data_IF_755063483082
#
_entry.id   IF_755063483082
#
_cell.length_a   1.000
_cell.length_b   1.000
_cell.length_c   1.000
_cell.angle_alpha   90.00
_cell.angle_beta   90.00
_cell.angle_gamma   90.00
#
_symmetry.space_group_name_H-M   'P 1'
#
loop_
_entity.id
_entity.type
_entity.pdbx_description
1 polymer ?
#
# COMPACT_ATOMS: atom_id res chain seq x y z
N UNK A 1 -19.15 10.40 1.85
CA UNK A 1 -19.30 9.17 2.00
C UNK A 1 -18.24 7.87 1.39
N UNK A 2 -17.98 6.73 1.54
CA UNK A 2 -17.40 5.59 0.75
C UNK A 2 -17.60 5.31 -0.90
N UNK A 3 -16.75 6.02 -1.27
CA UNK A 3 -16.33 5.82 -2.82
C UNK A 3 -15.39 4.81 -3.06
N UNK A 4 -15.23 4.47 -4.38
CA UNK A 4 -15.09 2.72 -4.43
C UNK A 4 -14.44 3.35 -5.76
N UNK A 5 -12.96 2.86 -6.05
CA UNK A 5 -12.29 3.38 -7.14
C UNK A 5 -12.08 1.99 -7.66
N UNK A 6 -11.95 1.13 -8.85
CA UNK A 6 -11.56 0.25 -9.05
C UNK A 6 -9.92 0.39 -10.21
N UNK A 7 -9.26 -0.56 -9.98
CA UNK A 7 -8.09 -0.75 -10.69
C UNK A 7 -8.44 -1.55 -11.41
N UNK A 8 -7.57 -0.93 -13.07
CA UNK A 8 -7.68 -1.30 -14.32
C UNK A 8 -6.56 -1.99 -15.04
N UNK A 9 -6.72 -2.89 -15.69
CA UNK A 9 -5.19 -3.71 -15.94
C UNK A 9 -4.42 -2.90 -16.85
N UNK A 10 -4.94 -1.57 -17.39
CA UNK A 10 -3.82 -1.03 -18.26
C UNK A 10 -3.77 0.56 -17.44
N UNK A 11 -3.97 0.50 -16.08
CA UNK A 11 -2.93 1.24 -15.13
C UNK A 11 -4.25 2.22 -14.96
N UNK A 12 -5.33 2.30 -15.25
CA UNK A 12 -6.46 3.16 -15.03
C UNK A 12 -6.81 2.79 -13.64
N UNK A 13 -7.50 4.16 -12.97
CA UNK A 13 -8.47 4.20 -11.68
C UNK A 13 -9.79 4.92 -11.71
N UNK A 14 -10.86 4.07 -11.68
CA UNK A 14 -11.72 4.89 -12.56
C UNK A 14 -12.67 3.94 -11.66
N UNK A 15 -13.99 5.46 -10.95
CA UNK A 15 -15.58 4.59 -10.34
C UNK A 15 -16.30 3.57 -11.17
N UNK A 16 -15.94 3.30 -12.47
CA UNK A 16 -16.35 2.32 -12.90
C UNK A 16 -15.99 1.09 -12.90
N UNK A 17 -16.75 -0.51 -12.53
CA UNK A 17 -16.05 -1.74 -12.46
C UNK A 17 -15.88 -2.05 -13.60
N UNK A 18 -14.82 -3.00 -13.20
CA UNK A 18 -14.59 -3.99 -14.68
C UNK A 18 -15.49 -4.51 -15.12
N UNK A 19 -15.66 -4.57 -16.18
CA UNK A 19 -16.93 -5.08 -17.24
C UNK A 19 -16.69 -6.32 -18.21
N UNK A 20 -15.14 -6.90 -18.00
CA UNK A 20 -14.58 -7.78 -18.88
C UNK A 20 -13.45 -8.45 -17.77
N UNK A 21 -12.62 -9.43 -18.46
CA UNK A 21 -11.35 -9.43 -18.17
C UNK A 21 -10.47 -8.68 -18.53
N UNK A 22 -9.65 -7.91 -17.93
CA UNK A 22 -8.30 -7.17 -18.63
C UNK A 22 -6.88 -7.43 -17.56
N UNK A 23 -5.70 -7.21 -18.37
CA UNK A 23 -4.72 -7.61 -18.35
C UNK A 23 -3.93 -7.37 -16.94
N UNK A 24 -3.94 -8.72 -16.34
CA UNK A 24 -3.43 -9.15 -14.73
C UNK A 24 -2.01 -8.62 -14.93
N UNK A 25 -1.17 -7.80 -13.56
CA UNK A 25 -0.02 -6.90 -13.80
C UNK A 25 0.85 -7.92 -12.24
N UNK A 26 1.98 -7.69 -12.48
CA UNK A 26 3.14 -8.68 -11.87
C UNK A 26 4.10 -7.92 -11.53
N UNK A 27 4.50 -8.33 -9.89
CA UNK A 27 5.33 -7.85 -9.14
C UNK A 27 6.38 -8.85 -8.56
N UNK A 28 7.46 -8.92 -8.99
CA UNK A 28 8.59 -9.74 -8.22
C UNK A 28 8.87 -9.82 -6.80
N UNK A 29 8.89 -10.24 -6.08
CA UNK A 29 9.37 -10.44 -4.32
C UNK A 29 10.42 -9.38 -4.17
N UNK A 30 10.50 -8.20 -3.64
CA UNK A 30 11.60 -7.46 -3.55
C UNK A 30 12.92 -8.25 -2.77
N UNK A 31 13.75 -7.65 -2.81
CA UNK A 31 15.13 -7.89 -2.45
C UNK A 31 14.83 -8.04 -0.77
N UNK A 32 15.43 -8.54 0.34
CA UNK A 32 15.27 -8.43 1.74
C UNK A 32 16.24 -7.49 2.36
N UNK A 33 15.55 -7.04 3.30
CA UNK A 33 16.68 -5.75 4.15
C UNK A 33 17.69 -6.89 4.86
N UNK A 34 18.88 -5.91 5.09
CA UNK A 34 19.93 -6.38 5.70
C UNK A 34 20.13 -6.65 6.87
N UNK A 35 20.85 -7.12 7.61
CA UNK A 35 20.63 -6.39 9.47
C UNK A 35 22.26 -7.17 9.77
N UNK A 36 22.59 -6.36 10.60
CA UNK A 36 23.56 -6.16 11.38
C UNK A 36 23.43 -6.49 13.05
N UNK A 37 24.08 -7.36 14.03
CA UNK A 37 23.34 -7.48 14.86
C UNK A 37 24.94 -7.58 16.49
N UNK A 38 24.84 -7.30 17.66
CA UNK A 38 25.86 -7.23 17.67
C UNK A 38 25.27 -6.63 19.79
N UNK A 39 26.79 -6.45 19.62
CA UNK A 39 26.73 -5.86 21.46
C UNK A 39 26.60 -4.13 21.47
N UNK A 40 25.81 -3.22 22.08
CA UNK A 40 26.12 -2.10 22.53
C UNK A 40 27.70 -1.87 23.07
N UNK A 41 28.77 -0.87 23.13
CA UNK A 41 29.44 -0.86 23.55
C UNK A 41 29.79 -1.44 24.83
N UNK A 42 28.56 -0.84 25.70
CA UNK A 42 28.85 -1.34 27.50
C UNK A 42 28.31 -2.76 27.79
N UNK A 43 28.37 -3.62 26.05
CA UNK A 43 27.94 -4.93 26.95
C UNK A 43 26.57 -5.07 27.08
N UNK A 44 25.63 -3.94 27.64
CA UNK A 44 24.79 -4.56 27.85
C UNK A 44 22.95 -4.79 27.12
N UNK A 45 22.77 -4.19 25.97
CA UNK A 45 22.15 -4.44 25.07
C UNK A 45 22.73 -5.12 23.51
N UNK A 46 21.85 -5.78 22.96
CA UNK A 46 21.57 -6.30 22.25
C UNK A 46 21.59 -4.86 20.65
N UNK A 47 22.45 -4.96 20.21
CA UNK A 47 22.29 -3.99 18.98
C UNK A 47 21.71 -4.81 17.65
N UNK A 48 21.02 -4.04 17.24
CA UNK A 48 20.53 -4.55 15.73
C UNK A 48 20.22 -3.29 14.65
N UNK A 49 21.18 -3.30 13.33
CA UNK A 49 20.98 -2.26 12.69
C UNK A 49 20.27 -3.14 11.52
N UNK A 50 19.27 -2.42 10.92
CA UNK A 50 18.63 -2.77 9.93
C UNK A 50 18.53 -1.74 8.43
N UNK A 51 18.93 -2.65 7.11
CA UNK A 51 19.45 -1.57 6.43
C UNK A 51 18.31 -2.20 4.95
N UNK A 52 17.11 -1.16 4.62
CA UNK A 52 16.26 -1.22 3.76
C UNK A 52 17.35 -1.56 2.72
N UNK A 53 16.47 -2.40 1.47
CA UNK A 53 16.95 -2.43 -0.02
C UNK A 53 16.26 -2.59 -0.88
N UNK A 54 15.06 -2.29 -0.42
CA UNK A 54 13.81 -1.79 -1.58
C UNK A 54 13.81 -0.34 -1.67
N UNK A 55 14.41 0.38 -1.26
CA UNK A 55 14.35 1.67 -2.04
C UNK A 55 13.63 2.54 -0.65
N UNK A 56 12.89 2.06 -0.02
CA UNK A 56 12.14 2.50 0.93
C UNK A 56 12.80 3.80 2.21
N UNK A 57 13.93 3.45 1.81
CA UNK A 57 14.84 4.11 2.44
C UNK A 57 14.23 5.84 2.40
N UNK A 58 14.30 5.77 1.30
CA UNK A 58 14.12 7.11 0.09
C UNK A 58 11.67 7.36 0.57
N UNK A 59 11.49 7.50 1.58
CA UNK A 59 10.49 7.62 1.35
C UNK A 59 9.78 8.45 2.71
N UNK A 60 8.35 8.81 2.43
CA UNK A 60 7.72 9.48 3.73
C UNK A 60 7.60 7.97 4.62
N UNK A 61 7.50 7.11 4.39
CA UNK A 61 7.02 5.62 5.24
C UNK A 61 8.65 5.78 5.94
N UNK A 62 9.99 5.90 5.34
CA UNK A 62 11.31 6.32 6.54
C UNK A 62 10.97 7.51 7.40
N UNK A 63 10.83 8.59 7.04
CA UNK A 63 10.66 9.71 7.92
C UNK A 63 9.34 9.61 8.82
N UNK A 64 8.77 8.78 8.62
CA UNK A 64 7.15 8.57 9.45
C UNK A 64 7.91 7.35 10.28
N UNK A 65 8.69 6.13 10.44
CA UNK A 65 9.02 5.37 11.18
C UNK A 65 10.69 5.63 11.62
N UNK A 66 11.42 6.63 11.15
CA UNK A 66 12.46 6.72 12.08
C UNK A 66 11.95 8.11 12.86
N UNK A 67 10.53 8.06 13.26
CA UNK A 67 9.91 9.21 14.17
C UNK A 67 10.15 10.66 13.75
N UNK A 68 10.63 10.99 12.30
CA UNK A 68 10.99 11.83 11.57
C UNK A 68 12.08 12.28 11.72
N UNK A 69 13.22 11.86 12.65
CA UNK A 69 14.47 11.95 12.71
C UNK A 69 15.34 11.89 11.09
N UNK A 70 14.85 11.10 10.23
CA UNK A 70 15.46 10.76 8.90
C UNK A 70 15.28 12.45 8.17
N UNK A 71 14.05 12.93 8.16
CA UNK A 71 13.50 14.88 7.78
C UNK A 71 14.40 15.55 8.26
N UNK A 72 14.98 15.35 9.69
CA UNK A 72 15.78 16.30 10.26
C UNK A 72 17.31 16.21 10.11
N UNK A 73 18.13 14.96 9.53
CA UNK A 73 19.41 15.28 9.13
C UNK A 73 19.53 14.57 7.71
N UNK A 74 18.71 14.18 6.66
CA UNK A 74 19.07 14.02 5.67
C UNK A 74 17.61 14.27 4.68
N UNK A 75 17.28 15.69 4.26
CA UNK A 75 16.56 16.29 3.63
C UNK A 75 16.57 15.75 2.35
N UNK A 76 16.21 14.56 1.70
CA UNK A 76 15.94 13.90 0.67
C UNK A 76 14.51 14.51 -0.13
N UNK A 77 14.73 14.75 -1.58
CA UNK A 77 13.61 15.18 -2.43
C UNK A 77 12.41 14.07 -2.30
N UNK A 78 13.10 12.49 -2.32
CA UNK A 78 12.33 11.60 -2.34
C UNK A 78 11.11 11.62 -0.92
N UNK A 79 11.76 12.51 0.10
CA UNK A 79 10.22 12.38 0.82
C UNK A 79 9.01 12.88 0.87
N UNK A 80 9.39 13.75 -0.42
CA UNK A 80 7.94 14.62 -1.12
C UNK A 80 7.89 14.24 -2.74
N UNK A 81 8.35 13.47 -3.41
CA UNK A 81 8.03 13.01 -4.79
C UNK A 81 8.81 11.60 -4.48
N UNK A 82 7.74 10.54 -4.36
CA UNK A 82 8.13 9.31 -4.80
C UNK A 82 8.42 8.79 -6.46
N UNK A 83 8.13 9.78 -7.68
CA UNK A 83 8.60 9.04 -8.99
C UNK A 83 9.74 8.40 -9.13
N UNK A 84 10.35 7.91 -8.37
CA UNK A 84 11.90 6.74 -8.20
C UNK A 84 11.58 5.56 -7.53
N UNK A 85 10.92 5.87 -6.21
CA UNK A 85 10.57 4.83 -5.65
C UNK A 85 9.20 3.98 -5.96
N UNK A 86 8.69 4.52 -7.20
CA UNK A 86 7.15 4.13 -7.19
C UNK A 86 7.50 3.74 -8.92
N UNK A 87 9.05 3.88 -9.62
CA UNK A 87 9.08 3.39 -11.09
C UNK A 87 9.09 2.22 -11.22
N UNK A 88 9.00 1.12 -10.09
CA UNK A 88 9.10 -0.32 -10.65
C UNK A 88 7.57 -0.64 -10.22
N UNK A 89 6.79 -0.36 -9.24
CA UNK A 89 5.44 -0.67 -8.57
C UNK A 89 4.58 -0.46 -9.98
N UNK A 90 3.25 -1.20 -9.17
CA UNK A 90 2.20 -1.06 -10.07
C UNK A 90 1.24 0.18 -9.69
N UNK A 91 1.61 1.41 -10.64
CA UNK A 91 0.64 2.29 -10.50
C UNK A 91 -0.30 2.37 -11.23
N UNK A 92 -1.45 2.71 -10.46
CA UNK A 92 -2.62 3.33 -11.07
C UNK A 92 -3.41 4.33 -10.65
N UNK A 93 -3.85 5.01 -11.68
CA UNK A 93 -4.13 6.76 -11.52
C UNK A 93 -5.43 7.09 -12.52
N UNK A 94 -6.10 8.16 -11.58
CA UNK A 94 -7.41 8.43 -12.29
C UNK A 94 -6.99 9.53 -13.52
N UNK A 95 -7.92 9.76 -14.70
CA UNK A 95 -7.92 10.87 -15.27
C UNK A 95 -7.77 11.77 -14.53
N UNK A 96 -7.39 13.26 -15.05
CA UNK A 96 -6.93 14.63 -13.84
C UNK A 96 -8.45 14.80 -13.61
N UNK A 97 -8.56 15.03 -11.91
CA UNK A 97 -9.79 15.65 -11.73
C UNK A 97 -10.45 16.74 -12.05
N UNK A 98 -11.75 16.55 -12.33
CA UNK A 98 -12.60 17.56 -12.90
C UNK A 98 -12.58 18.68 -12.05
N UNK A 99 -12.45 18.40 -10.34
CA UNK A 99 -12.85 19.15 -9.54
C UNK A 99 -11.65 18.85 -8.47
N UNK A 100 -11.86 19.81 -7.46
CA UNK A 100 -10.86 19.36 -6.12
C UNK A 100 -11.81 18.06 -5.29
N UNK A 101 -10.81 16.87 -4.88
CA UNK A 101 -11.43 15.87 -4.43
C UNK A 101 -11.04 15.82 -2.84
N UNK A 102 -11.70 15.84 -2.18
CA UNK A 102 -11.36 15.80 -0.59
C UNK A 102 -11.58 14.42 -0.04
N UNK A 103 -10.53 13.99 0.89
CA UNK A 103 -10.68 12.58 1.14
C UNK A 103 -10.14 12.74 2.65
N UNK A 104 -11.05 12.39 3.92
CA UNK A 104 -10.89 12.36 5.03
C UNK A 104 -11.44 11.19 5.84
N UNK A 105 -10.55 10.42 6.10
CA UNK A 105 -10.36 9.28 7.35
C UNK A 105 -9.86 7.77 6.66
N UNK A 106 -10.05 7.13 7.20
CA UNK A 106 -9.40 5.85 6.66
C UNK A 106 -9.36 5.64 5.23
N UNK A 107 -8.58 4.65 4.98
CA UNK A 107 -8.58 3.81 3.26
C UNK A 107 -8.32 2.58 3.78
N UNK A 108 -9.08 1.65 2.47
CA UNK A 108 -8.77 0.47 2.27
C UNK A 108 -8.39 0.12 1.02
N UNK A 109 -7.41 -0.70 0.55
CA UNK A 109 -7.78 -1.41 -1.19
C UNK A 109 -8.12 -2.52 -0.95
N UNK A 110 -9.26 -2.99 -1.46
CA UNK A 110 -9.16 -4.44 -1.83
C UNK A 110 -8.83 -5.11 -3.30
N UNK A 111 -7.91 -5.86 -2.77
CA UNK A 111 -6.63 -6.20 -3.81
C UNK A 111 -7.18 -7.88 -4.31
N UNK A 112 -7.72 -8.54 -4.88
CA UNK A 112 -7.58 -9.43 -5.48
C UNK A 112 -5.93 -10.02 -6.14
N UNK A 113 -5.31 -11.15 -5.55
CA UNK A 113 -3.93 -11.42 -6.15
C UNK A 113 -3.88 -12.87 -6.14
N UNK A 114 -2.67 -13.02 -6.78
CA UNK A 114 -2.20 -14.78 -6.61
C UNK A 114 -0.44 -14.44 -6.41
N UNK A 115 0.21 -15.67 -5.98
CA UNK A 115 1.73 -15.47 -5.58
C UNK A 115 1.86 -17.28 -6.31
N UNK A 116 2.94 -16.94 -6.96
CA UNK A 116 3.79 -18.32 -7.17
C UNK A 116 4.74 -18.70 -5.80
N UNK A 117 4.31 -17.98 -5.35
CA UNK A 117 5.24 -18.51 -3.74
C UNK A 117 4.12 -18.57 -2.78
N UNK A 118 4.42 -19.20 -1.49
CA UNK A 118 3.54 -19.61 0.05
C UNK A 118 2.78 -18.10 0.59
N UNK A 119 3.57 -17.09 0.76
CA UNK A 119 3.68 -15.44 0.89
C UNK A 119 3.75 -14.69 -0.22
N UNK A 120 2.99 -13.68 0.14
CA UNK A 120 3.67 -12.12 -0.59
C UNK A 120 3.44 -11.21 0.16
N UNK A 121 3.62 -9.65 0.13
CA UNK A 121 3.61 -8.55 0.72
C UNK A 121 2.97 -7.38 -0.54
N UNK A 122 2.04 -7.22 0.54
CA UNK A 122 1.90 -5.90 -0.32
C UNK A 122 1.86 -4.36 0.32
N UNK A 123 2.34 -3.55 -0.14
CA UNK A 123 2.49 -2.28 -0.14
C UNK A 123 1.84 -1.30 -0.53
N UNK A 124 0.56 -0.59 -0.14
CA UNK A 124 -0.49 -0.02 -1.01
C UNK A 124 0.44 2.00 -0.60
N UNK A 125 0.26 2.40 -1.69
CA UNK A 125 0.61 3.68 -1.32
C UNK A 125 -0.44 4.80 -2.29
N UNK A 126 -0.37 5.84 -1.55
CA UNK A 126 -1.29 6.72 -1.81
C UNK A 126 -0.87 8.05 -1.89
N UNK A 127 -0.89 8.58 -3.39
CA UNK A 127 0.03 9.85 -3.88
C UNK A 127 -1.06 10.75 -4.99
N UNK A 128 -0.50 12.13 -4.87
CA UNK A 128 -0.94 13.33 -5.86
C UNK A 128 -0.04 13.27 -6.64
N UNK A 129 -0.36 12.93 -7.92
CA UNK A 129 0.39 13.23 -9.26
C UNK A 129 -0.44 14.53 -9.70
N UNK A 130 0.92 15.63 -9.43
CA UNK A 130 0.37 17.11 -9.83
C UNK A 130 0.96 16.97 -12.11
N UNK A 131 0.33 18.21 -12.51
CA UNK A 131 0.36 18.30 -13.58
C UNK A 131 2.27 18.22 -14.05
N UNK A 132 2.57 18.45 -13.21
CA UNK A 132 4.16 18.87 -13.45
C UNK A 132 4.71 17.25 -13.63
N UNK A 133 4.27 16.07 -13.34
CA UNK A 133 4.42 14.99 -13.00
C UNK A 133 4.91 14.26 -11.57
N UNK A 134 5.29 15.26 -10.81
CA UNK A 134 5.81 14.86 -9.51
C UNK A 134 5.06 14.14 -8.22
N UNK A 135 4.92 13.16 -7.95
CA UNK A 135 4.24 12.24 -7.11
C UNK A 135 4.17 12.91 -5.37
N UNK A 136 3.69 13.05 -5.13
CA UNK A 136 3.58 13.95 -3.77
C UNK A 136 2.97 12.88 -3.26
N UNK A 137 3.58 12.70 -2.04
CA UNK A 137 3.05 11.21 -1.29
C UNK A 137 1.93 11.60 -0.25
N UNK A 138 1.40 10.92 -0.14
CA UNK A 138 0.00 11.16 1.05
C UNK A 138 0.21 10.43 2.62
N UNK A 139 0.00 9.17 2.15
CA UNK A 139 -0.20 7.92 2.90
C UNK A 139 0.02 6.59 2.24
N UNK A 140 0.05 5.32 3.28
CA UNK A 140 0.77 4.11 2.64
C UNK A 140 -0.15 3.15 3.82
N UNK A 141 -0.22 1.61 3.40
CA UNK A 141 -0.97 0.42 4.06
C UNK A 141 0.12 -0.61 3.84
N UNK A 142 0.52 -1.02 4.86
CA UNK A 142 1.39 -3.10 4.53
C UNK A 142 0.86 -3.77 5.12
N UNK A 143 0.45 -5.19 4.16
CA UNK A 143 0.04 -6.11 4.38
C UNK A 143 1.53 -7.50 3.86
N UNK A 144 1.15 -8.17 4.82
CA UNK A 144 1.52 -9.66 4.75
C UNK A 144 0.23 -10.56 4.06
N UNK A 145 0.55 -11.25 3.16
CA UNK A 145 -0.82 -11.69 2.55
C UNK A 145 -1.04 -12.97 3.66
N UNK A 146 -0.51 -13.49 4.16
CA UNK A 146 -0.81 -14.94 4.88
C UNK A 146 -1.52 -14.57 6.00
N UNK A 147 -1.37 -13.12 6.47
CA UNK A 147 -2.36 -12.69 7.59
C UNK A 147 -3.24 -11.44 7.03
N UNK A 148 -3.85 -12.13 6.25
CA UNK A 148 -5.10 -11.07 5.43
C UNK A 148 -6.40 -11.32 5.96
N UNK A 149 -6.74 -12.26 6.98
CA UNK A 149 -7.79 -12.59 7.97
C UNK A 149 -8.43 -11.61 8.71
N UNK A 150 -9.62 -11.20 8.41
CA UNK A 150 -10.14 -10.28 8.92
C UNK A 150 -11.00 -10.07 9.91
N UNK A 151 -11.10 -9.57 11.30
CA UNK A 151 -12.37 -9.66 11.95
C UNK A 151 -13.34 -8.60 11.70
N UNK A 152 -14.51 -8.74 11.08
CA UNK A 152 -15.07 -7.67 10.63
C UNK A 152 -15.84 -7.28 11.08
N UNK A 153 -16.03 -7.38 12.81
CA UNK A 153 -16.63 -7.51 14.23
C UNK A 153 -15.75 -6.09 14.78
N UNK A 154 -14.49 -6.30 14.22
CA UNK A 154 -13.61 -5.01 14.60
C UNK A 154 -13.50 -3.81 13.28
N UNK A 155 -13.55 -4.50 12.59
CA UNK A 155 -13.55 -3.71 11.48
C UNK A 155 -14.28 -2.51 11.31
N UNK A 156 -14.19 -1.10 11.11
CA UNK A 156 -14.68 0.27 10.69
C UNK A 156 -15.44 0.02 9.53
N UNK A 157 -16.99 0.02 9.48
CA UNK A 157 -17.72 0.68 8.71
C UNK A 157 -18.21 1.65 8.55
N UNK A 158 -18.52 2.45 7.51
CA UNK A 158 -19.21 3.27 7.44
C UNK A 158 -20.42 3.48 5.93
N UNK A 159 -21.95 3.72 6.23
CA UNK A 159 -23.02 3.22 5.66
C UNK A 159 -22.84 1.66 4.80
N UNK A 160 -22.41 0.68 5.45
CA UNK A 160 -22.22 -0.42 4.84
C UNK A 160 -20.91 -1.28 4.15
N UNK A 161 -20.48 -0.31 4.03
CA UNK A 161 -18.78 -0.01 3.19
C UNK A 161 -17.92 -0.24 4.18
N UNK A 162 -16.63 -1.41 3.92
CA UNK A 162 -16.00 -1.73 5.27
C UNK A 162 -14.57 -0.45 4.67
N UNK A 163 -14.27 0.48 5.65
CA UNK A 163 -13.20 1.49 5.43
C UNK A 163 -11.90 1.61 6.18
N UNK A 164 -12.27 0.44 6.81
CA UNK A 164 -10.56 0.21 7.50
C UNK A 164 -10.84 -1.26 7.83
N UNK A 165 -10.12 -2.23 7.39
CA UNK A 165 -9.96 -4.26 8.05
C UNK A 165 -9.30 -3.53 9.30
N UNK A 166 -10.09 -5.27 10.27
CA UNK A 166 -9.23 -5.41 11.60
C UNK A 166 -8.09 -6.83 11.05
N UNK A 167 -7.12 -6.83 10.63
CA UNK A 167 -6.70 -8.40 10.89
C UNK A 167 -6.48 -8.73 12.21
N UNK A 168 -6.77 -10.14 12.15
CA UNK A 168 -6.79 -10.95 13.70
C UNK A 168 -5.24 -10.99 14.02
N UNK A 169 -4.30 -10.99 12.95
CA UNK A 169 -2.95 -10.93 13.42
C UNK A 169 -2.22 -12.44 13.98
N UNK A 170 -3.32 -13.21 14.10
CA UNK A 170 -2.48 -14.77 15.18
C UNK A 170 -2.14 -15.55 14.17
N UNK A 171 -1.68 -16.23 14.97
CA UNK A 171 -1.09 -17.80 14.05
C UNK A 171 -2.28 -18.82 13.62
N UNK A 172 -3.14 -19.07 14.42
CA UNK A 172 -4.07 -19.83 14.06
C UNK A 172 -5.16 -19.24 13.19
N UNK A 173 -5.26 -17.82 12.76
CA UNK A 173 -5.63 -17.30 11.75
C UNK A 173 -4.84 -16.96 10.69
N UNK A 174 -4.14 -17.37 10.18
CA UNK A 174 -2.72 -17.53 9.39
C UNK A 174 -3.59 -18.05 8.12
N UNK A 175 -3.12 -17.41 7.43
CA UNK A 175 -4.33 -17.96 5.79
C UNK A 175 -2.50 -18.12 4.66
N UNK A 176 -1.98 -19.19 4.66
CA UNK A 176 -0.45 -19.30 3.49
C UNK A 176 -1.21 -19.26 2.04
N UNK A 177 -0.52 -18.68 1.16
CA UNK A 177 -0.90 -19.00 -0.31
C UNK A 177 -1.04 -20.34 -0.91
N UNK A 178 -1.63 -21.20 -1.48
CA UNK A 178 -1.26 -21.61 -2.63
C UNK A 178 -0.93 -21.00 -3.80
N UNK A 179 -0.15 -21.78 -4.25
CA UNK A 179 0.45 -21.25 -5.48
C UNK A 179 -0.40 -21.16 -6.32
N UNK A 180 -0.40 -19.93 -7.23
CA UNK A 180 -1.51 -19.29 -8.33
C UNK A 180 -2.73 -19.43 -7.75
N UNK A 181 -3.54 -19.82 -6.37
CA UNK A 181 -4.74 -19.53 -6.00
C UNK A 181 -4.85 -17.70 -5.65
N UNK A 182 -5.73 -17.28 -6.60
CA UNK A 182 -6.53 -16.16 -6.85
C UNK A 182 -7.00 -15.88 -4.79
N UNK A 183 -7.07 -14.66 -4.15
CA UNK A 183 -7.52 -14.29 -3.00
C UNK A 183 -7.82 -13.23 -3.08
N UNK A 184 -8.66 -12.69 -1.97
CA UNK A 184 -8.92 -11.45 -1.79
C UNK A 184 -8.25 -10.55 -0.30
N UNK A 185 -7.50 -9.74 -0.47
CA UNK A 185 -6.39 -9.03 0.58
C UNK A 185 -6.85 -7.85 0.89
N UNK A 186 -7.87 -7.28 1.69
CA UNK A 186 -8.18 -5.93 2.16
C UNK A 186 -6.88 -5.42 2.68
N UNK A 187 -5.98 -4.28 2.46
CA UNK A 187 -5.29 -3.62 2.78
C UNK A 187 -5.51 -2.51 3.50
N UNK A 188 -5.55 -2.23 4.76
CA UNK A 188 -5.45 -1.06 6.15
C UNK A 188 -4.49 -0.45 5.07
N UNK A 189 -4.67 0.98 4.69
CA UNK A 189 -4.26 1.99 4.26
C UNK A 189 -4.73 3.24 6.03
N UNK A 190 -3.70 3.97 6.32
CA UNK A 190 -3.25 4.57 7.12
C UNK A 190 -4.11 6.04 7.20
N UNK A 191 -5.49 6.64 8.13
CA UNK A 191 -6.01 7.53 8.30
C UNK A 191 -5.48 8.77 7.60
N UNK A 192 -6.33 9.54 6.48
CA UNK A 192 -5.66 10.75 5.90
C UNK A 192 -6.77 12.28 6.01
N UNK A 193 -6.05 12.91 5.85
CA UNK A 193 -7.19 14.18 5.56
C UNK A 193 -6.55 14.82 4.56
N UNK A 194 -6.90 15.03 3.33
CA UNK A 194 -6.11 15.63 1.88
C UNK A 194 -7.33 15.48 0.91
N UNK A 195 -6.86 17.10 -0.39
CA UNK A 195 -7.58 17.75 -1.36
C UNK A 195 -6.75 16.64 -2.75
N UNK A 196 -7.26 16.11 -3.36
CA UNK A 196 -6.66 15.80 -4.25
C UNK A 196 -6.73 16.90 -5.50
N UNK A 197 -6.00 18.06 -6.24
CA UNK A 197 -6.83 19.37 -6.54
C UNK A 197 -7.28 18.93 -8.41
N UNK A 198 -8.29 19.90 -8.36
CA UNK A 198 -8.38 20.02 -9.88
C UNK A 198 -7.34 20.07 -10.96
N UNK A 199 -7.12 19.19 -12.05
CA UNK A 199 -6.27 18.92 -12.67
C UNK A 199 -5.37 17.98 -12.59
N UNK A 200 -5.14 17.53 -11.21
CA UNK A 200 -4.02 16.43 -10.17
C UNK A 200 -4.94 15.39 -10.58
N UNK A 201 -4.10 14.28 -10.05
CA UNK A 201 -4.55 12.81 -10.71
C UNK A 201 -4.57 12.45 -9.07
N UNK A 202 -5.27 11.12 -8.69
CA UNK A 202 -5.19 10.36 -7.73
C UNK A 202 -4.61 9.08 -7.74
N UNK A 203 -3.36 8.88 -7.41
CA UNK A 203 -2.58 8.03 -7.41
C UNK A 203 -2.59 6.52 -6.87
N UNK A 204 -2.56 5.31 -6.49
CA UNK A 204 -2.70 4.08 -5.89
C UNK A 204 -0.92 3.48 -6.51
N UNK A 205 -0.14 3.29 -5.69
CA UNK A 205 1.26 2.47 -6.20
C UNK A 205 1.34 1.07 -5.26
N UNK A 206 1.01 -0.04 -6.11
CA UNK A 206 1.38 -1.55 -5.18
C UNK A 206 2.57 -1.86 -5.76
N UNK A 207 2.96 -2.17 -4.73
CA UNK A 207 4.39 -2.34 -4.45
C UNK A 207 4.56 -3.81 -3.91
N UNK A 208 6.00 -5.07 -3.74
CA UNK A 208 5.96 -6.03 -2.85
C UNK A 208 6.51 -6.04 -1.51
N UNK A 209 6.92 -4.71 -1.19
CA UNK A 209 7.60 -4.13 0.39
C UNK A 209 7.66 -3.07 0.66
N UNK A 210 7.83 -2.70 1.52
CA UNK A 210 7.55 -1.59 2.57
C UNK A 210 8.48 -1.46 3.48
N UNK A 211 9.97 -2.18 3.74
CA UNK A 211 10.85 -1.78 4.49
C UNK A 211 11.11 -1.19 5.42
N UNK A 212 11.25 0.48 4.96
CA UNK A 212 10.85 1.63 5.75
C UNK A 212 10.01 1.43 7.02
N UNK A 213 8.67 0.37 6.75
CA UNK A 213 7.85 0.70 7.77
C UNK A 213 7.83 -0.91 8.10
N UNK A 214 8.26 -2.24 7.62
CA UNK A 214 8.42 -3.52 8.20
C UNK A 214 8.97 -4.76 7.59
N UNK A 215 9.74 -4.85 8.10
CA UNK A 215 10.91 -6.08 7.66
C UNK A 215 10.27 -7.60 7.93
N UNK A 216 10.61 -8.53 7.07
CA UNK A 216 10.04 -10.04 7.41
C UNK A 216 11.41 -10.75 8.16
N UNK A 217 10.64 -11.30 9.19
CA UNK A 217 11.64 -12.22 9.53
C UNK A 217 12.04 -13.80 8.93
N UNK A 218 12.87 -14.36 9.53
CA UNK A 218 13.81 -14.90 8.54
C UNK A 218 12.40 -16.53 7.67
N UNK A 219 11.85 -17.03 8.68
CA UNK A 219 10.54 -17.80 7.92
C UNK A 219 9.72 -17.01 7.21
N UNK A 220 9.29 -15.96 7.32
CA UNK A 220 8.43 -14.95 6.12
C UNK A 220 9.11 -15.04 4.94
N UNK A 221 10.89 -14.70 4.97
CA UNK A 221 11.60 -14.53 3.94
C UNK A 221 11.55 -15.46 3.32
N UNK A 222 11.93 -16.80 3.46
CA UNK A 222 11.57 -17.85 2.88
C UNK A 222 10.32 -18.22 2.14
N UNK A 223 9.09 -17.89 2.83
CA UNK A 223 7.79 -17.91 2.00
C UNK A 223 7.08 -17.16 0.66
N UNK A 224 8.49 -16.12 1.11
CA UNK A 224 8.06 -15.11 -0.17
C UNK A 224 9.01 -15.29 -0.99
N UNK A 225 10.25 -15.24 -0.83
CA UNK A 225 11.35 -15.23 -1.67
C UNK A 225 11.28 -15.85 -3.10
N UNK A 226 11.77 -15.58 -3.68
CA UNK A 226 11.33 -15.30 -5.54
C UNK A 226 9.99 -15.16 -5.95
N UNK A 227 8.85 -14.97 -5.03
CA UNK A 227 7.43 -15.08 -5.37
C UNK A 227 7.33 -14.48 -6.29
N UNK A 228 6.30 -14.66 -7.59
CA UNK A 228 5.88 -13.19 -8.47
C UNK A 228 4.69 -13.50 -7.81
N UNK A 229 4.27 -11.97 -7.54
CA UNK A 229 2.66 -11.34 -6.92
C UNK A 229 1.59 -11.04 -8.30
N UNK A 230 1.02 -11.66 -9.12
CA UNK A 230 -0.01 -11.05 -9.99
C UNK A 230 -1.29 -10.38 -9.44
N UNK A 231 -1.54 -9.27 -9.41
CA UNK A 231 -2.93 -8.49 -9.51
C UNK A 231 -3.97 -8.75 -10.60
N UNK A 232 -5.08 -9.09 -10.09
CA UNK A 232 -6.48 -9.74 -10.93
C UNK A 232 -6.97 -8.02 -11.53
N UNK A 233 -7.87 -8.23 -12.49
CA UNK A 233 -8.85 -7.37 -12.58
C UNK A 233 -9.95 -7.75 -13.71
N UNK A 234 -10.71 -8.20 -13.37
CA UNK A 234 -12.24 -8.58 -13.65
C UNK A 234 -13.26 -8.55 -13.13
N UNK A 235 -14.45 -8.90 -13.86
CA UNK A 235 -15.65 -8.61 -13.25
C UNK A 235 -15.89 -10.02 -12.02
N UNK A 236 -14.88 -10.69 -11.82
CA UNK A 236 -15.05 -12.01 -10.61
C UNK A 236 -14.09 -10.99 -9.67
N UNK A 237 -13.19 -11.08 -10.02
CA UNK A 237 -11.74 -10.02 -9.17
C UNK A 237 -11.48 -8.69 -9.25
N UNK A 238 -12.44 -7.79 -9.10
CA UNK A 238 -12.80 -6.19 -9.30
C UNK A 238 -12.04 -5.46 -7.78
N UNK A 239 -10.11 -5.64 -8.07
CA UNK A 239 -9.95 -4.60 -7.55
C UNK A 239 -9.48 -3.29 -7.24
N UNK A 240 -9.65 -3.04 -5.99
CA UNK A 240 -10.59 -1.34 -5.82
C UNK A 240 -9.45 -0.89 -4.61
N UNK A 241 -10.12 0.81 -4.76
CA UNK A 241 -9.35 1.33 -3.71
C UNK A 241 -10.59 2.28 -3.15
N UNK A 242 -11.30 1.94 -1.83
CA UNK A 242 -12.21 2.36 -0.75
C UNK A 242 -11.88 3.49 -0.39
N UNK A 243 -12.26 4.85 -0.13
CA UNK A 243 -11.94 5.86 0.52
C UNK A 243 -13.24 6.54 0.50
N UNK A 244 -13.00 7.91 1.95
CA UNK A 244 -14.31 8.70 2.29
C UNK A 244 -13.86 10.07 1.86
N UNK A 245 -14.67 10.01 0.80
CA UNK A 245 -15.26 11.29 0.10
C UNK A 245 -16.17 12.52 0.84
N UNK A 246 -15.34 13.82 1.15
CA UNK A 246 -15.77 14.81 2.00
C UNK A 246 -16.50 15.42 0.48
N UNK A 247 -17.69 16.13 0.17
CA UNK A 247 -18.27 17.14 -0.81
C UNK A 247 -17.70 18.43 -0.59
N UNK A 248 -17.31 19.12 -1.28
CA UNK A 248 -16.76 20.31 -1.33
C UNK A 248 -17.80 21.51 -0.49
N UNK A 249 -19.14 20.84 -1.10
CA UNK A 249 -20.28 21.84 -0.50
C UNK A 249 -20.48 21.95 0.88
N UNK A 250 -19.56 21.04 1.86
CA UNK A 250 -19.78 20.95 2.97
C UNK A 250 -18.81 21.41 4.06
N UNK A 251 -17.55 22.02 2.66
CA UNK A 251 -16.53 22.59 3.49
C UNK A 251 -16.42 24.22 3.36
N UNK A 252 -17.53 24.85 2.64
CA UNK A 252 -17.45 26.24 2.37
C UNK A 252 -18.00 27.15 2.99
N UNK A 253 -18.68 26.83 3.96
CA UNK A 253 -18.98 27.17 5.44
C UNK A 253 -17.58 27.81 6.48
#
# INVERSE_FOLDING_TARGET
>A
EPQRWYLHGDGGLSQQAPFMDEPVRDMAAAPFADYDYGKSDDGGFLKLDITPNDGSDCSLSYVQWTLGVAGLTDIRSCYWDHRVLEASALNYETAPMAEDYVIAGPLQADLWISSTAADAVLSVRIGEVLPSGRVVPITNGLQLVSLRAVDESRSRYVFGEMVQPYHFLTQDKEQMLQPDEVVKVSVEIFPTSVMIREGSKLRISISPSNQAQGVLNLVQRENVKGGVTTLHHSVDYPSSLVLLNVPMSVLSD
#
